data_IF_259725251610
#
_entry.id   IF_259725251610
#
_cell.length_a   1.000
_cell.length_b   1.000
_cell.length_c   1.000
_cell.angle_alpha   90.00
_cell.angle_beta   90.00
_cell.angle_gamma   90.00
#
_symmetry.space_group_name_H-M   'P 1'
#
loop_
_entity.id
_entity.type
_entity.pdbx_description
1 polymer ?
#
# COMPACT_ATOMS: atom_id res chain seq x y z
N UNK A 1 10.92 23.16 17.91
CA UNK A 1 11.17 22.67 16.57
C UNK A 1 10.17 21.45 16.44
N UNK A 2 9.53 21.41 15.55
CA UNK A 2 8.60 20.19 14.76
C UNK A 2 9.18 19.77 13.78
N UNK A 3 8.70 18.17 14.01
CA UNK A 3 9.54 17.24 12.89
C UNK A 3 7.97 16.56 12.44
N UNK A 4 8.39 16.30 11.29
CA UNK A 4 6.89 15.14 10.75
C UNK A 4 7.63 14.37 9.99
N UNK A 5 7.12 13.04 10.26
CA UNK A 5 6.98 11.59 9.40
C UNK A 5 6.59 11.11 8.41
N UNK A 6 7.16 11.10 7.62
CA UNK A 6 5.95 10.73 6.54
C UNK A 6 6.18 9.00 5.81
N UNK A 7 5.32 8.02 6.12
CA UNK A 7 5.75 6.83 6.04
C UNK A 7 5.01 6.01 4.50
N UNK A 8 6.43 5.75 3.94
CA UNK A 8 6.30 5.12 2.63
C UNK A 8 6.80 4.40 2.49
N UNK A 9 6.92 3.72 0.93
CA UNK A 9 8.10 3.03 0.12
C UNK A 9 7.76 3.51 -0.89
N UNK A 10 8.83 4.21 -1.75
CA UNK A 10 9.19 3.83 -3.67
C UNK A 10 9.04 2.49 -3.72
N UNK A 11 8.17 3.00 -4.75
CA UNK A 11 7.82 1.58 -5.67
C UNK A 11 8.14 1.35 -7.30
N UNK A 12 9.12 1.20 -7.27
CA UNK A 12 9.31 0.69 -8.59
C UNK A 12 8.82 -0.57 -9.95
N UNK A 13 7.85 0.00 -10.38
CA UNK A 13 6.98 -1.12 -10.79
C UNK A 13 7.47 -2.31 -11.54
N UNK A 14 8.59 -2.12 -11.94
CA UNK A 14 9.52 -2.92 -12.49
C UNK A 14 10.58 -2.67 -12.79
N UNK A 15 11.82 -3.12 -12.95
CA UNK A 15 13.11 -2.73 -12.98
C UNK A 15 14.31 -3.78 -12.96
N UNK A 16 15.30 -4.00 -12.26
CA UNK A 16 16.37 -5.14 -12.16
C UNK A 16 15.64 -6.70 -11.81
N UNK A 17 14.54 -7.12 -12.00
CA UNK A 17 13.95 -8.44 -11.56
C UNK A 17 12.41 -8.10 -12.55
N UNK A 18 12.11 -9.60 -13.22
CA UNK A 18 11.19 -9.02 -14.21
C UNK A 18 9.21 -8.27 -13.34
N UNK A 19 8.72 -7.87 -14.09
CA UNK A 19 7.76 -7.09 -13.10
C UNK A 19 6.62 -8.30 -12.10
N UNK A 20 6.95 -9.44 -12.43
CA UNK A 20 6.07 -10.20 -11.61
C UNK A 20 6.59 -10.62 -10.09
N UNK A 21 7.91 -10.56 -9.87
CA UNK A 21 8.41 -10.45 -8.85
C UNK A 21 8.23 -8.83 -8.19
N UNK A 22 8.01 -8.08 -8.56
CA UNK A 22 8.02 -6.95 -7.81
C UNK A 22 6.32 -6.91 -7.69
N UNK A 23 5.27 -7.64 -8.87
CA UNK A 23 3.97 -7.51 -8.49
C UNK A 23 3.72 -8.27 -7.23
N UNK A 24 4.48 -9.49 -6.71
CA UNK A 24 4.76 -10.54 -5.78
C UNK A 24 4.85 -9.27 -4.28
N UNK A 25 5.77 -9.08 -4.20
CA UNK A 25 6.71 -8.30 -3.27
C UNK A 25 5.22 -7.50 -3.02
N UNK A 26 4.65 -6.44 -4.17
CA UNK A 26 3.48 -5.20 -3.76
C UNK A 26 2.63 -6.08 -2.51
N UNK A 27 2.19 -7.22 -3.84
CA UNK A 27 1.12 -8.17 -2.74
C UNK A 27 1.20 -8.25 -1.39
N UNK A 28 2.64 -8.77 -1.09
CA UNK A 28 3.14 -8.97 0.00
C UNK A 28 3.22 -8.29 1.19
N UNK A 29 3.58 -6.83 0.68
CA UNK A 29 3.52 -5.58 1.09
C UNK A 29 2.05 -5.03 1.55
N UNK A 30 1.51 -5.22 0.60
CA UNK A 30 -0.27 -4.11 0.86
C UNK A 30 -0.64 -5.50 1.76
N UNK A 31 -1.06 -6.64 1.69
CA UNK A 31 -1.11 -7.60 2.82
C UNK A 31 -0.88 -6.97 4.04
N UNK A 32 0.53 -7.32 4.62
CA UNK A 32 0.78 -6.65 5.83
C UNK A 32 0.43 -5.59 6.21
N UNK A 33 0.34 -4.75 5.29
CA UNK A 33 0.78 -2.97 5.54
C UNK A 33 -1.12 -3.31 6.13
N UNK A 34 -2.06 -3.82 5.51
CA UNK A 34 -3.15 -3.50 6.07
C UNK A 34 -3.79 -4.37 7.18
N UNK A 35 -2.90 -5.68 7.29
CA UNK A 35 -3.19 -6.46 8.82
C UNK A 35 -2.55 -5.87 10.00
N UNK A 36 -1.55 -5.14 9.75
CA UNK A 36 -0.74 -4.40 10.15
C UNK A 36 -1.83 -2.85 11.09
N UNK A 37 -2.55 -2.08 10.41
CA UNK A 37 -3.47 -0.89 10.05
C UNK A 37 -4.87 -1.82 10.99
N UNK A 38 -4.71 -3.05 10.75
CA UNK A 38 -6.31 -3.58 11.51
C UNK A 38 -5.77 -4.15 13.05
N UNK A 39 -4.56 -4.14 13.02
CA UNK A 39 -3.34 -4.88 14.80
C UNK A 39 -3.92 -3.72 15.43
N UNK A 40 -3.05 -2.87 14.83
CA UNK A 40 -2.38 -1.56 15.14
C UNK A 40 -3.14 -0.15 14.45
N UNK A 41 -4.16 0.52 15.36
CA UNK A 41 -5.03 1.67 15.13
C UNK A 41 -4.06 3.06 15.17
N UNK A 42 -2.91 2.46 16.24
CA UNK A 42 -2.10 3.71 16.09
C UNK A 42 -1.19 4.02 14.96
N UNK A 43 -0.98 3.37 14.06
CA UNK A 43 0.11 3.70 12.84
C UNK A 43 -1.15 4.00 11.73
N UNK A 44 -0.92 5.42 12.04
CA UNK A 44 -2.56 6.20 11.10
C UNK A 44 -1.99 6.29 9.70
N UNK A 45 -0.62 6.58 9.12
CA UNK A 45 -0.89 6.66 7.37
C UNK A 45 0.62 6.04 6.99
N UNK A 46 -0.10 5.45 5.65
CA UNK A 46 1.15 5.68 4.45
C UNK A 46 1.07 5.80 3.41
N UNK A 47 1.76 5.99 3.13
CA UNK A 47 2.23 6.47 1.60
C UNK A 47 2.62 5.87 0.59
N UNK A 48 1.86 5.19 -0.49
CA UNK A 48 1.74 4.30 -1.60
C UNK A 48 2.54 4.80 -2.99
N UNK A 49 3.44 5.78 -2.71
CA UNK A 49 4.52 6.15 -4.30
C UNK A 49 3.90 7.20 -4.65
N UNK A 50 2.33 7.79 -3.97
CA UNK A 50 2.00 8.66 -5.06
C UNK A 50 1.56 8.20 -6.71
N UNK A 51 1.28 6.88 -6.72
CA UNK A 51 1.34 6.08 -8.10
C UNK A 51 -0.06 5.41 -7.86
N UNK A 52 -1.39 5.10 -8.70
CA UNK A 52 -3.10 4.88 -8.37
C UNK A 52 -2.73 3.58 -8.99
N UNK A 53 -1.68 3.05 -10.12
CA UNK A 53 -1.55 1.60 -10.64
C UNK A 53 -1.44 0.36 -9.74
N UNK A 54 -0.54 0.85 -8.59
CA UNK A 54 -0.37 0.15 -7.34
C UNK A 54 -1.80 -0.81 -6.98
N UNK A 55 -2.75 0.09 -6.71
CA UNK A 55 -4.19 -0.34 -6.38
C UNK A 55 -4.76 -1.74 -7.82
N UNK A 56 -4.72 -1.62 -8.81
CA UNK A 56 -4.73 -2.13 -9.62
C UNK A 56 -3.89 -3.72 -9.79
N UNK A 57 -2.79 -2.94 -10.08
CA UNK A 57 -1.93 -4.68 -9.62
C UNK A 57 -1.80 -5.06 -8.34
N UNK A 58 -2.65 -4.89 -7.16
CA UNK A 58 -3.08 -5.53 -5.75
C UNK A 58 -4.03 -6.08 -6.08
N UNK A 59 -5.34 -5.43 -6.97
CA UNK A 59 -6.40 -6.15 -6.93
C UNK A 59 -7.01 -6.87 -7.62
N UNK A 60 -6.17 -6.72 -8.76
CA UNK A 60 -5.87 -7.97 -9.68
C UNK A 60 -5.79 -9.63 -8.96
N UNK A 61 -4.97 -9.52 -8.18
CA UNK A 61 -4.29 -10.57 -7.31
C UNK A 61 -4.93 -10.58 -6.38
N UNK A 62 -5.52 -10.00 -5.69
CA UNK A 62 -6.64 -9.90 -4.21
C UNK A 62 -7.39 -9.36 -4.19
N UNK A 63 -8.75 -9.36 -5.42
CA UNK A 63 -9.74 -8.63 -5.50
C UNK A 63 -11.04 -8.96 -4.39
N UNK A 64 -10.53 -9.57 -3.35
CA UNK A 64 -11.74 -9.94 -2.07
C UNK A 64 -11.17 -8.68 -1.10
N UNK A 65 -10.11 -8.36 -1.21
CA UNK A 65 -9.50 -7.24 -0.45
C UNK A 65 -10.35 -5.97 -0.77
N UNK A 66 -10.76 -5.73 -1.62
CA UNK A 66 -11.59 -4.45 -1.83
C UNK A 66 -11.95 -3.31 -1.33
N UNK A 67 -12.65 -4.13 -0.58
CA UNK A 67 -13.71 -3.52 0.30
C UNK A 67 -12.84 -2.65 1.33
N UNK A 68 -11.84 -3.51 2.08
CA UNK A 68 -10.95 -2.79 3.37
C UNK A 68 -10.11 -2.32 2.23
N UNK A 69 -9.78 -2.20 1.51
CA UNK A 69 -8.38 -1.16 0.70
C UNK A 69 -9.02 -0.05 0.71
N UNK A 70 -10.64 0.28 -0.13
CA UNK A 70 -11.41 1.15 -0.20
C UNK A 70 -11.59 1.78 1.14
N UNK A 71 -11.90 1.45 1.98
CA UNK A 71 -12.42 1.56 3.53
C UNK A 71 -10.75 2.94 4.66
N UNK A 72 -9.55 2.03 4.47
CA UNK A 72 -8.44 2.57 4.62
C UNK A 72 -8.06 4.23 3.45
N UNK A 73 -8.44 3.47 2.30
CA UNK A 73 -8.38 5.06 1.32
C UNK A 73 -9.46 6.27 1.86
N UNK A 74 -10.24 6.16 2.05
CA UNK A 74 -11.54 7.20 2.41
C UNK A 74 -11.10 7.60 3.77
N UNK A 75 -11.00 6.57 4.59
CA UNK A 75 -9.71 7.04 5.99
C UNK A 75 -8.78 7.48 6.40
N UNK A 76 -7.95 8.02 4.94
CA UNK A 76 -6.79 8.06 5.07
C UNK A 76 -6.11 7.83 5.12
N UNK A 77 -6.23 6.54 6.06
CA UNK A 77 -4.69 5.43 6.48
C UNK A 77 -3.94 4.61 5.67
N UNK A 78 -4.41 4.97 4.49
CA UNK A 78 -3.71 4.47 2.87
C UNK A 78 -3.96 6.06 2.01
N UNK A 79 -2.50 6.49 1.53
CA UNK A 79 -2.38 7.37 0.93
C UNK A 79 -1.92 7.09 -0.36
N UNK A 80 -2.35 7.44 -1.37
CA UNK A 80 -1.96 7.27 -3.13
C UNK A 80 -2.24 8.31 -3.78
N UNK A 81 -1.69 8.26 -5.02
CA UNK A 81 -1.74 9.76 -5.99
C UNK A 81 -1.23 11.15 -5.69
#
# INVERSE_FOLDING_TARGET
MKAFYCVGTHWDREWYEPFQEFRRWLVELVDELMDLMAADPDYKNFHLDGQTVVLEDYLEIRPERREELVRLLRERRLLVG
#
